data_IF_310906689118
#
_entry.id   IF_310906689118
#
_cell.length_a   1.000
_cell.length_b   1.000
_cell.length_c   1.000
_cell.angle_alpha   90.00
_cell.angle_beta   90.00
_cell.angle_gamma   90.00
#
_symmetry.space_group_name_H-M   'P 1'
#
loop_
_entity.id
_entity.type
_entity.pdbx_description
1 polymer ?
#
# COMPACT_ATOMS: atom_id res chain seq x y z
N UNK A 1 22.03 -23.40 23.09
CA UNK A 1 20.34 -22.98 23.93
C UNK A 1 19.26 -24.17 23.61
N UNK A 2 18.94 -25.28 24.00
CA UNK A 2 17.94 -25.98 23.85
C UNK A 2 16.90 -24.56 23.02
N UNK A 3 15.70 -25.34 21.88
CA UNK A 3 14.88 -24.61 21.13
C UNK A 3 13.84 -25.55 22.19
N UNK A 4 13.32 -24.31 22.62
CA UNK A 4 11.52 -24.49 23.72
C UNK A 4 10.82 -25.01 22.84
N UNK A 5 10.21 -26.40 22.64
CA UNK A 5 9.27 -26.92 22.22
C UNK A 5 7.43 -26.35 21.94
N UNK A 6 7.64 -25.44 22.78
CA UNK A 6 6.22 -25.01 23.26
C UNK A 6 6.07 -23.44 23.09
N UNK A 7 6.95 -23.33 22.33
CA UNK A 7 6.47 -21.67 21.49
C UNK A 7 5.77 -21.68 20.78
N UNK A 8 4.41 -21.52 20.52
CA UNK A 8 2.89 -21.33 20.50
C UNK A 8 2.64 -21.79 18.99
N UNK A 9 1.97 -22.51 19.23
CA UNK A 9 0.78 -23.27 18.10
C UNK A 9 -0.43 -21.97 17.70
N UNK A 10 0.08 -21.06 17.21
CA UNK A 10 -0.45 -19.96 16.45
C UNK A 10 -0.95 -20.22 15.26
N UNK A 11 -1.96 -20.19 14.57
CA UNK A 11 -2.29 -21.01 13.35
C UNK A 11 -1.60 -19.84 12.31
N UNK A 12 -0.75 -19.95 11.68
CA UNK A 12 0.10 -19.37 10.50
C UNK A 12 -0.68 -19.06 9.69
N UNK A 13 -0.35 -17.51 9.01
CA UNK A 13 -1.18 -17.19 7.95
C UNK A 13 -1.11 -17.96 6.50
N UNK A 14 -2.07 -18.17 6.04
CA UNK A 14 -2.55 -18.43 4.36
C UNK A 14 -1.56 -17.18 2.92
N UNK A 15 -1.64 -17.50 1.56
CA UNK A 15 -1.33 -16.42 1.22
C UNK A 15 -2.26 -14.91 1.46
N UNK A 16 -3.39 -15.48 1.28
CA UNK A 16 -4.70 -14.80 0.83
C UNK A 16 -4.89 -13.45 2.30
N UNK A 17 -4.58 -14.25 3.27
CA UNK A 17 -4.58 -13.34 4.37
C UNK A 17 -3.26 -12.69 5.23
N UNK A 18 -2.53 -13.10 5.37
CA UNK A 18 -0.70 -12.69 5.52
C UNK A 18 0.08 -12.16 4.34
N UNK A 19 -0.77 -12.01 3.01
CA UNK A 19 0.39 -11.22 2.38
C UNK A 19 -0.87 -10.68 0.97
N UNK A 20 -1.90 -11.42 0.33
CA UNK A 20 -2.50 -10.24 -0.75
C UNK A 20 -3.80 -9.10 0.04
N UNK A 21 -3.89 -9.99 1.37
CA UNK A 21 -5.20 -8.54 2.26
C UNK A 21 -4.14 -7.65 2.57
N UNK A 22 -3.02 -7.44 3.10
CA UNK A 22 -2.09 -6.65 3.30
C UNK A 22 -1.76 -5.72 2.36
N UNK A 23 -1.41 -6.09 1.30
CA UNK A 23 -0.69 -5.02 0.32
C UNK A 23 -1.83 -4.86 0.02
N UNK A 24 -3.11 -5.32 -0.36
CA UNK A 24 -3.93 -5.13 -1.57
C UNK A 24 -4.56 -3.49 -0.12
N UNK A 25 -4.97 -3.72 1.13
CA UNK A 25 -5.17 -2.75 1.45
C UNK A 25 -4.13 -1.57 1.85
N UNK A 26 -2.83 -1.48 1.74
CA UNK A 26 -1.82 -0.57 1.83
C UNK A 26 -1.61 -0.08 0.03
N UNK A 27 -2.04 -0.98 -0.99
CA UNK A 27 -1.63 -0.48 -2.23
C UNK A 27 -3.04 0.85 -2.74
N UNK A 28 -4.58 -0.02 -1.97
CA UNK A 28 -5.85 0.66 -2.19
C UNK A 28 -6.45 1.77 -1.05
N UNK A 29 -5.52 2.43 -0.83
CA UNK A 29 -5.09 3.95 0.02
C UNK A 29 -6.10 5.04 -0.45
N UNK A 30 -5.77 5.95 0.65
CA UNK A 30 -5.53 7.48 0.20
C UNK A 30 -5.78 8.03 -1.00
N UNK A 31 -4.11 7.42 -2.13
CA UNK A 31 -4.17 8.26 -3.13
C UNK A 31 -5.49 7.49 -4.16
N UNK A 32 -5.80 6.32 -4.25
CA UNK A 32 -6.66 6.28 -5.35
C UNK A 32 -7.99 7.15 -4.91
N UNK A 33 -8.59 7.32 -4.13
CA UNK A 33 -9.86 7.85 -3.60
C UNK A 33 -9.43 9.90 -3.34
N UNK A 34 -7.88 9.98 -3.00
CA UNK A 34 -8.27 11.53 -3.26
C UNK A 34 -7.70 12.17 -3.85
N UNK A 35 -6.21 11.20 -5.05
CA UNK A 35 -5.84 11.88 -5.38
C UNK A 35 -5.89 11.61 -7.20
N UNK A 36 -6.22 10.22 -6.98
CA UNK A 36 -6.27 9.71 -8.44
C UNK A 36 -7.19 10.86 -9.74
N UNK A 37 -8.25 11.18 -9.44
CA UNK A 37 -9.04 12.41 -10.00
C UNK A 37 -8.28 13.85 -10.26
N UNK A 38 -7.83 13.82 -8.97
CA UNK A 38 -6.45 15.05 -9.65
C UNK A 38 -5.61 14.90 -10.29
N UNK A 39 -4.88 14.02 -10.51
CA UNK A 39 -3.56 13.37 -11.32
C UNK A 39 -4.41 13.33 -12.57
N UNK A 40 -5.88 12.72 -12.63
CA UNK A 40 -6.03 12.65 -14.27
C UNK A 40 -6.61 14.10 -14.93
N UNK A 41 -7.44 14.96 -13.55
CA UNK A 41 -7.28 16.43 -13.81
C UNK A 41 -6.07 17.10 -14.66
N UNK A 42 -4.97 16.99 -13.65
CA UNK A 42 -3.62 17.88 -14.29
C UNK A 42 -3.09 17.38 -15.30
N UNK A 43 -2.78 16.09 -15.54
CA UNK A 43 -2.15 15.25 -16.30
C UNK A 43 -3.00 15.18 -17.62
N UNK A 44 -3.72 14.89 -17.89
CA UNK A 44 -5.33 14.15 -18.95
C UNK A 44 -5.25 12.77 -18.09
N UNK A 45 -6.29 12.58 -19.13
CA UNK A 45 -6.30 10.61 -19.06
C UNK A 45 -4.34 9.45 -19.61
N UNK A 46 -4.60 10.33 -20.88
CA UNK A 46 -3.32 10.09 -21.38
C UNK A 46 -2.11 9.93 -20.75
N UNK A 47 -1.90 10.80 -19.85
CA UNK A 47 -0.54 10.56 -19.04
C UNK A 47 -0.93 10.40 -17.93
N UNK A 48 -1.61 10.22 -17.68
CA UNK A 48 -2.04 9.67 -15.59
C UNK A 48 -2.18 8.27 -16.25
N UNK A 49 -2.61 7.48 -17.51
CA UNK A 49 -2.40 6.40 -17.48
C UNK A 49 -0.70 5.97 -17.63
N UNK A 50 0.05 6.97 -18.29
CA UNK A 50 1.74 6.87 -18.31
C UNK A 50 2.32 6.64 -17.08
N UNK A 51 1.67 7.47 -16.19
CA UNK A 51 2.35 7.44 -14.79
C UNK A 51 1.44 6.41 -14.09
N UNK A 52 0.74 5.91 -13.90
CA UNK A 52 0.10 4.30 -13.78
C UNK A 52 1.44 3.28 -14.42
N UNK A 53 1.81 3.24 -15.47
CA UNK A 53 2.48 2.59 -16.22
C UNK A 53 3.48 2.30 -15.68
N UNK A 54 4.40 3.54 -15.92
CA UNK A 54 5.66 3.65 -14.82
C UNK A 54 5.63 3.15 -13.18
N UNK A 55 5.03 3.54 -12.77
CA UNK A 55 4.86 3.59 -11.33
C UNK A 55 4.51 1.80 -11.31
N UNK A 56 3.78 1.50 -11.67
CA UNK A 56 3.19 -0.06 -11.57
C UNK A 56 4.96 -1.01 -12.08
N UNK A 57 5.24 -0.30 -13.29
CA UNK A 57 6.46 -1.39 -13.73
C UNK A 57 7.49 -1.31 -12.84
N UNK A 58 8.06 -0.35 -12.21
CA UNK A 58 8.88 -0.44 -11.05
C UNK A 58 8.33 -1.08 -9.87
N UNK A 59 7.01 -1.09 -9.16
CA UNK A 59 6.21 -2.37 -8.35
C UNK A 59 6.67 -3.57 -9.03
N UNK A 60 6.49 -3.83 -10.17
CA UNK A 60 6.53 -5.29 -10.66
C UNK A 60 7.90 -5.88 -11.19
N UNK A 61 8.75 -4.82 -11.45
CA UNK A 61 10.17 -5.46 -11.18
C UNK A 61 10.65 -5.55 -9.43
N UNK A 62 10.49 -4.39 -8.68
CA UNK A 62 10.49 -4.91 -7.73
C UNK A 62 9.90 -6.25 -6.92
N UNK A 63 8.62 -6.36 -7.01
CA UNK A 63 7.80 -7.72 -6.54
C UNK A 63 8.67 -8.75 -7.17
N UNK A 64 9.56 -8.76 -8.58
CA UNK A 64 10.49 -9.92 -9.02
C UNK A 64 11.39 -10.22 -8.63
N UNK A 65 12.08 -9.04 -8.01
CA UNK A 65 12.95 -9.15 -7.47
C UNK A 65 13.39 -10.00 -5.73
N UNK A 66 11.88 -9.08 -5.43
CA UNK A 66 11.38 -9.68 -3.90
C UNK A 66 11.03 -10.82 -3.92
N UNK A 67 10.68 -11.55 -5.07
CA UNK A 67 10.02 -13.23 -5.48
C UNK A 67 11.34 -14.04 -5.22
N UNK A 68 12.64 -13.29 -5.96
CA UNK A 68 13.43 -14.31 -6.16
C UNK A 68 14.30 -14.54 -4.93
N UNK A 69 14.22 -13.38 -4.14
CA UNK A 69 14.86 -13.26 -2.80
C UNK A 69 14.22 -13.82 -1.78
N UNK A 70 12.69 -14.73 -2.05
CA UNK A 70 11.79 -14.87 -1.01
C UNK A 70 12.26 -16.64 -1.61
N UNK A 71 12.54 -17.15 -2.92
CA UNK A 71 12.80 -18.05 -2.88
C UNK A 71 13.91 -18.80 -3.34
N UNK A 72 14.79 -18.04 -2.99
CA UNK A 72 16.37 -18.26 -2.52
C UNK A 72 16.84 -18.98 -1.14
N UNK A 73 16.41 -18.11 -0.71
CA UNK A 73 16.45 -17.99 0.89
C UNK A 73 15.55 -18.89 1.55
N UNK A 74 15.94 -19.54 2.99
CA UNK A 74 14.97 -19.94 3.97
C UNK A 74 14.03 -19.01 4.76
N UNK A 75 13.29 -18.19 4.67
CA UNK A 75 12.35 -17.20 4.95
C UNK A 75 11.98 -17.39 6.49
N UNK A 76 12.32 -16.67 7.36
CA UNK A 76 12.11 -16.36 8.85
C UNK A 76 11.63 -15.34 9.17
N UNK A 77 11.07 -15.31 10.94
CA UNK A 77 10.72 -14.24 11.11
C UNK A 77 11.57 -13.08 11.42
N UNK A 78 11.42 -12.06 10.73
CA UNK A 78 12.27 -10.81 10.66
C UNK A 78 12.32 -9.92 9.48
N UNK A 79 10.91 -10.05 8.92
CA UNK A 79 10.10 -9.47 7.69
C UNK A 79 11.18 -9.32 6.07
N UNK A 80 10.95 -8.09 6.02
CA UNK A 80 11.76 -7.51 4.62
C UNK A 80 13.15 -7.27 4.89
N UNK A 81 13.75 -6.58 6.17
CA UNK A 81 15.08 -6.48 6.43
C UNK A 81 15.65 -8.15 6.38
N UNK A 82 15.07 -9.03 7.24
CA UNK A 82 15.22 -10.39 7.19
C UNK A 82 16.06 -10.73 5.80
N UNK A 83 15.21 -11.00 5.06
CA UNK A 83 15.20 -11.44 3.78
C UNK A 83 16.05 -10.87 3.27
N UNK A 84 16.39 -9.51 3.08
CA UNK A 84 17.14 -9.05 2.22
C UNK A 84 18.78 -9.13 2.58
N UNK A 85 19.13 -8.69 4.28
CA UNK A 85 20.37 -8.98 4.58
C UNK A 85 20.83 -10.61 4.54
N UNK A 86 20.11 -11.36 4.79
CA UNK A 86 20.31 -12.82 4.51
C UNK A 86 20.64 -13.09 3.43
N UNK A 87 19.72 -12.64 2.56
CA UNK A 87 20.22 -12.67 0.43
C UNK A 87 21.32 -12.10 0.03
N UNK A 88 21.64 -11.02 0.49
CA UNK A 88 22.64 -9.81 -0.21
C UNK A 88 23.65 -9.70 0.64
N UNK A 89 23.59 -10.02 2.18
CA UNK A 89 24.64 -9.52 2.89
C UNK A 89 24.37 -8.51 3.44
N UNK A 90 24.78 -8.10 4.76
CA UNK A 90 24.87 -7.01 5.44
C UNK A 90 25.23 -5.71 4.99
N UNK A 91 25.51 -5.59 4.32
CA UNK A 91 26.22 -3.92 3.60
C UNK A 91 24.72 -3.55 3.01
N UNK A 92 24.47 -4.89 1.91
CA UNK A 92 23.51 -4.11 1.00
C UNK A 92 22.07 -4.28 1.64
N UNK A 93 21.53 -4.78 2.99
CA UNK A 93 20.65 -5.12 3.89
C UNK A 93 20.61 -3.35 4.55
N UNK A 94 21.80 -3.17 5.21
CA UNK A 94 21.65 -2.00 6.26
C UNK A 94 21.09 -0.72 5.08
N UNK A 95 21.82 -0.70 3.82
CA UNK A 95 21.92 0.71 2.62
C UNK A 95 19.91 0.71 2.09
N UNK A 96 20.00 -0.72 2.28
CA UNK A 96 18.09 -0.38 1.84
C UNK A 96 17.30 -0.15 2.86
N UNK A 97 17.49 -0.77 4.40
CA UNK A 97 17.17 -0.94 5.36
C UNK A 97 16.67 0.38 6.08
N UNK A 98 17.45 1.17 6.25
CA UNK A 98 17.51 2.52 6.74
C UNK A 98 16.27 3.42 5.94
N UNK A 99 16.83 3.64 4.50
CA UNK A 99 15.47 4.39 4.03
C UNK A 99 14.26 3.56 3.96
N UNK A 100 14.42 1.73 4.30
CA UNK A 100 12.92 1.47 4.40
C UNK A 100 11.89 1.80 5.59
N UNK A 101 12.86 2.01 6.48
CA UNK A 101 12.51 2.14 7.90
C UNK A 101 12.07 3.72 8.29
N UNK A 102 12.70 4.71 7.67
CA UNK A 102 12.40 6.23 7.73
C UNK A 102 11.17 6.33 6.44
N UNK A 103 10.95 5.43 5.85
CA UNK A 103 9.89 5.46 4.67
C UNK A 103 8.88 5.21 5.35
N UNK A 104 8.21 3.91 6.19
CA UNK A 104 7.41 3.42 6.70
C UNK A 104 6.66 4.49 7.84
N UNK A 105 7.73 5.04 8.72
CA UNK A 105 7.77 5.90 9.55
C UNK A 105 7.08 7.21 9.06
N UNK A 106 6.87 7.40 8.12
CA UNK A 106 6.78 9.44 7.37
C UNK A 106 5.35 8.27 6.56
N UNK A 107 5.00 7.64 6.24
CA UNK A 107 3.92 6.60 5.84
C UNK A 107 2.98 6.66 6.87
N UNK A 108 3.18 6.38 8.05
CA UNK A 108 2.40 6.42 9.21
C UNK A 108 1.72 8.06 8.87
N UNK A 109 2.40 9.12 9.01
CA UNK A 109 2.03 10.02 9.10
C UNK A 109 1.36 10.57 7.77
N UNK A 110 1.49 10.36 6.32
CA UNK A 110 0.83 10.49 5.30
C UNK A 110 -0.73 10.11 5.16
N UNK A 111 -0.53 8.36 5.83
CA UNK A 111 -2.10 7.92 5.79
C UNK A 111 -3.15 8.63 7.05
N UNK A 112 -2.47 9.21 7.81
CA UNK A 112 -3.03 9.66 9.15
C UNK A 112 -3.70 11.17 8.51
N UNK A 113 -2.81 11.62 7.73
CA UNK A 113 -3.46 12.82 7.24
C UNK A 113 -4.10 12.83 6.26
N UNK A 114 -4.26 11.81 5.25
CA UNK A 114 -5.48 12.01 4.38
C UNK A 114 -6.64 10.88 4.70
N UNK A 115 -6.38 10.69 6.42
CA UNK A 115 -7.92 9.96 6.71
C UNK A 115 -8.52 11.35 7.60
N UNK A 116 -8.04 12.04 7.96
CA UNK A 116 -8.41 13.37 8.27
C UNK A 116 -8.50 14.20 7.85
N UNK A 117 -8.19 14.68 6.54
CA UNK A 117 -8.81 15.21 4.74
C UNK A 117 -9.75 14.57 4.90
N UNK A 118 -9.96 13.66 4.53
CA UNK A 118 -11.48 12.69 4.24
C UNK A 118 -12.36 12.99 5.14
N UNK A 119 -12.16 12.97 6.71
CA UNK A 119 -12.69 13.70 7.42
C UNK A 119 -13.47 14.96 7.73
N UNK A 120 -12.64 15.70 6.73
CA UNK A 120 -13.13 16.97 6.74
C UNK A 120 -13.83 17.51 5.68
N UNK A 121 -14.30 16.35 4.98
CA UNK A 121 -15.60 16.96 4.29
C UNK A 121 -16.58 16.25 5.16
N UNK A 122 -16.87 15.72 5.97
CA UNK A 122 -17.66 15.07 6.95
C UNK A 122 -18.19 16.48 8.02
N UNK A 123 -16.88 16.51 8.47
CA UNK A 123 -16.88 17.74 9.55
C UNK A 123 -16.03 18.24 9.41
N UNK A 124 -16.56 19.94 8.98
CA UNK A 124 -15.92 21.15 8.28
C UNK A 124 -15.86 21.95 9.86
N UNK A 125 -14.68 22.37 9.31
CA UNK A 125 -13.88 23.24 10.74
C UNK A 125 -12.84 22.55 11.60
N UNK A 126 -12.24 20.95 10.96
CA UNK A 126 -11.56 20.21 11.64
C UNK A 126 -9.97 20.82 12.04
N UNK A 127 -9.07 21.23 13.26
CA UNK A 127 -7.85 21.45 12.34
C UNK A 127 -7.26 20.05 12.36
N UNK A 128 -6.54 20.36 11.17
CA UNK A 128 -5.90 18.88 11.09
C UNK A 128 -4.61 18.56 11.76
N UNK A 129 -4.17 19.06 12.64
CA UNK A 129 -2.76 19.11 13.20
C UNK A 129 -3.21 18.21 14.31
N UNK A 130 -4.07 19.06 14.82
CA UNK A 130 -5.28 18.87 16.04
C UNK A 130 -5.22 17.38 15.92
N UNK A 131 -6.22 16.61 15.19
CA UNK A 131 -6.71 15.59 15.26
C UNK A 131 -5.91 14.41 14.49
N UNK A 132 -5.32 14.69 13.49
CA UNK A 132 -4.03 13.70 13.55
C UNK A 132 -3.45 13.18 14.51
N UNK A 133 -2.64 14.03 15.33
CA UNK A 133 -1.83 13.80 16.96
C UNK A 133 -2.98 13.70 17.60
N UNK A 134 -3.93 13.09 17.89
CA UNK A 134 -4.76 12.41 18.39
C UNK A 134 -5.11 11.35 18.20
N UNK A 135 -5.19 10.77 16.80
CA UNK A 135 -5.17 10.08 15.65
C UNK A 135 -4.12 8.75 16.12
N UNK A 136 -2.81 9.43 16.08
CA UNK A 136 -1.48 9.26 15.79
C UNK A 136 -1.27 8.35 17.29
N UNK A 137 -1.62 8.97 18.32
CA UNK A 137 -1.72 8.82 19.53
C UNK A 137 -2.32 7.54 20.03
N UNK A 138 -3.68 7.38 19.93
CA UNK A 138 -4.67 6.09 19.84
C UNK A 138 -4.39 5.27 18.80
N UNK A 139 -3.72 5.12 17.73
CA UNK A 139 -3.01 4.06 17.04
C UNK A 139 -1.62 3.43 17.56
N UNK A 140 -0.90 4.30 18.22
CA UNK A 140 0.25 4.00 18.66
C UNK A 140 -0.23 3.27 19.87
N UNK A 141 -1.30 3.92 20.76
CA UNK A 141 -2.09 2.59 21.99
C UNK A 141 -2.55 1.34 21.61
N UNK A 142 -3.06 1.37 20.41
CA UNK A 142 -3.49 0.29 19.86
C UNK A 142 -2.61 -0.47 19.35
N UNK A 143 -1.42 -0.08 18.76
CA UNK A 143 -0.53 -1.25 18.49
C UNK A 143 0.54 -1.85 19.44
N UNK A 144 0.89 -0.86 20.79
CA UNK A 144 1.15 -1.12 21.93
C UNK A 144 0.51 -2.11 22.92
N UNK A 145 -0.57 -1.96 22.22
CA UNK A 145 -1.41 -3.60 23.09
C UNK A 145 -1.00 -4.72 22.56
N UNK A 146 -1.55 -4.47 21.37
CA UNK A 146 -0.61 -6.10 20.59
C UNK A 146 -1.24 -6.27 19.65
N UNK A 147 -0.60 -6.73 18.60
CA UNK A 147 -0.82 -6.60 17.25
C UNK A 147 -1.68 -7.61 16.14
N UNK A 148 -2.13 -8.66 17.24
CA UNK A 148 -2.84 -9.64 16.92
C UNK A 148 -4.63 -9.26 16.65
N UNK A 149 -5.01 -8.05 17.50
CA UNK A 149 -6.09 -7.37 16.94
C UNK A 149 -6.06 -6.74 15.85
N UNK A 150 -5.13 -5.83 15.41
CA UNK A 150 -4.95 -5.25 14.12
C UNK A 150 -4.98 -6.44 13.09
N UNK A 151 -4.85 -7.82 12.42
CA UNK A 151 -4.89 -8.35 12.20
C UNK A 151 -6.34 -9.65 11.71
N UNK A 152 -6.63 -8.86 13.05
CA UNK A 152 -8.41 -9.44 12.78
C UNK A 152 -9.71 -8.26 12.33
N UNK A 153 -8.90 -7.39 12.60
CA UNK A 153 -9.46 -6.08 11.92
C UNK A 153 -9.28 -5.79 10.04
N UNK A 154 -8.09 -6.24 9.88
CA UNK A 154 -7.95 -6.38 8.45
C UNK A 154 -9.02 -6.59 7.57
N UNK A 155 -9.37 -8.34 7.95
CA UNK A 155 -10.65 -8.18 7.42
C UNK A 155 -12.44 -7.43 7.30
N UNK A 156 -11.92 -6.82 8.66
CA UNK A 156 -13.23 -5.71 8.33
C UNK A 156 -13.02 -4.69 7.30
N UNK A 157 -11.51 -3.95 7.49
CA UNK A 157 -11.29 -3.08 6.40
C UNK A 157 -11.16 -3.43 4.88
N UNK A 158 -10.90 -4.94 4.35
CA UNK A 158 -11.39 -5.28 3.11
C UNK A 158 -12.51 -4.95 3.05
N UNK A 159 -13.70 -5.64 3.83
CA UNK A 159 -14.82 -5.45 3.68
C UNK A 159 -15.34 -3.87 3.53
N UNK A 160 -15.00 -3.20 4.23
CA UNK A 160 -15.58 -1.89 4.10
C UNK A 160 -14.71 -1.23 2.36
N UNK A 161 -13.43 -1.73 2.23
CA UNK A 161 -12.85 -1.24 1.08
C UNK A 161 -13.36 -2.01 -0.23
N UNK A 162 -13.49 -3.24 0.12
CA UNK A 162 -14.56 -3.81 -1.29
C UNK A 162 -15.36 -3.13 -1.32
N UNK A 163 -16.45 -2.57 -0.36
CA UNK A 163 -17.94 -2.20 -0.95
C UNK A 163 -17.66 -0.57 -1.25
N UNK A 164 -16.53 0.47 -0.54
CA UNK A 164 -16.15 1.35 -1.34
C UNK A 164 -15.90 1.57 -2.84
N UNK A 165 -15.27 0.47 -2.92
CA UNK A 165 -14.60 0.44 -4.78
C UNK A 165 -15.96 0.13 -5.31
N UNK A 166 -16.95 -1.12 -4.70
CA UNK A 166 -18.21 -1.48 -5.80
C UNK A 166 -19.00 -0.12 -5.62
N UNK A 167 -18.78 0.67 -4.79
CA UNK A 167 -19.83 1.94 -4.47
C UNK A 167 -19.12 3.28 -5.30
N UNK A 168 -18.22 3.61 -5.67
CA UNK A 168 -17.32 4.19 -7.07
C UNK A 168 -17.19 3.70 -7.97
N UNK A 169 -17.32 2.69 -8.43
CA UNK A 169 -17.43 2.14 -9.70
C UNK A 169 -19.02 1.66 -10.01
N UNK A 170 -19.79 1.58 -8.89
CA UNK A 170 -21.58 2.28 -9.34
C UNK A 170 -21.68 3.36 -9.31
N UNK A 171 -21.09 4.20 -8.80
CA UNK A 171 -21.41 5.78 -8.79
C UNK A 171 -21.21 6.50 -10.20
N UNK A 172 -20.77 5.79 -10.93
CA UNK A 172 -20.29 6.47 -12.68
C UNK A 172 -21.27 7.09 -13.33
N UNK A 173 -21.13 8.49 -13.39
CA UNK A 173 -22.51 9.16 -14.63
C UNK A 173 -21.66 9.43 -15.75
N UNK A 174 -22.29 9.49 -16.76
CA UNK A 174 -21.57 9.31 -18.07
C UNK A 174 -21.22 11.21 -18.07
N UNK A 175 -20.09 11.42 -18.25
CA UNK A 175 -19.55 12.92 -18.40
C UNK A 175 -19.85 13.39 -19.98
N UNK A 176 -20.72 14.24 -20.19
CA UNK A 176 -20.29 15.33 -21.12
C UNK A 176 -18.93 15.44 -21.93
N UNK A 177 -18.48 14.65 -22.61
CA UNK A 177 -17.36 15.24 -23.44
C UNK A 177 -16.11 14.61 -22.77
N UNK A 178 -16.16 13.36 -22.46
CA UNK A 178 -14.89 12.84 -21.72
C UNK A 178 -13.54 12.50 -22.80
N UNK A 179 -13.54 13.41 -23.94
CA UNK A 179 -12.70 13.67 -24.72
C UNK A 179 -11.40 14.94 -24.34
N UNK A 180 -12.36 15.76 -24.14
CA UNK A 180 -11.88 16.85 -23.43
C UNK A 180 -10.54 16.48 -22.17
N UNK A 181 -11.18 15.39 -21.65
CA UNK A 181 -10.07 15.12 -20.54
C UNK A 181 -8.90 13.99 -20.61
N UNK A 182 -8.37 14.08 -22.04
CA UNK A 182 -7.54 13.58 -22.65
C UNK A 182 -5.97 14.23 -22.48
N UNK A 183 -6.30 15.32 -22.88
CA UNK A 183 -4.89 16.32 -22.84
C UNK A 183 -4.84 16.55 -21.34
N UNK A 184 -3.11 16.83 -21.04
CA UNK A 184 -2.46 17.32 -19.60
C UNK A 184 -3.05 18.50 -20.00
N UNK A 185 -3.69 19.04 -18.67
CA UNK A 185 -3.87 20.72 -18.20
C UNK A 185 -3.74 21.09 -17.16
N UNK A 186 -1.91 20.64 -17.01
CA UNK A 186 -1.97 21.53 -15.52
C UNK A 186 -1.80 22.78 -15.22
N UNK A 187 -1.89 22.66 -13.90
CA UNK A 187 -2.43 24.08 -13.49
C UNK A 187 -0.66 24.72 -13.05
N UNK A 188 -0.25 26.09 -12.64
CA UNK A 188 0.39 26.49 -12.69
C UNK A 188 1.47 26.04 -11.52
N UNK A 189 2.50 25.44 -11.89
CA UNK A 189 3.38 24.78 -11.00
C UNK A 189 3.62 23.39 -10.99
N UNK A 190 2.77 22.60 -11.34
CA UNK A 190 2.35 21.43 -11.44
C UNK A 190 2.71 20.94 -12.83
N UNK A 191 3.68 19.82 -12.84
CA UNK A 191 4.74 19.13 -14.13
C UNK A 191 4.45 17.64 -13.68
N UNK A 192 4.82 16.87 -14.80
CA UNK A 192 4.03 15.60 -15.27
C UNK A 192 5.18 14.98 -14.23
N UNK A 193 6.33 15.52 -13.40
CA UNK A 193 7.07 14.54 -12.39
C UNK A 193 6.39 15.04 -10.88
N UNK A 194 6.01 16.14 -10.76
CA UNK A 194 5.19 16.43 -9.89
C UNK A 194 3.79 15.68 -9.08
N UNK A 195 3.07 15.23 -10.88
CA UNK A 195 2.03 14.52 -10.80
C UNK A 195 2.56 12.61 -10.22
N UNK A 196 3.34 12.79 -10.97
CA UNK A 196 4.39 11.12 -11.01
C UNK A 196 4.80 11.18 -9.11
N UNK A 197 5.43 12.24 -8.50
CA UNK A 197 5.68 11.97 -7.22
C UNK A 197 4.38 12.07 -6.04
N UNK A 198 3.21 12.89 -6.36
CA UNK A 198 1.93 12.41 -5.77
C UNK A 198 1.29 10.94 -6.23
N UNK A 199 1.32 10.72 -7.02
CA UNK A 199 0.87 8.98 -7.14
C UNK A 199 1.66 7.92 -6.57
N UNK A 200 2.78 8.58 -6.88
CA UNK A 200 3.71 6.98 -6.66
C UNK A 200 3.43 6.65 -5.37
N UNK A 201 2.89 6.95 -3.97
CA UNK A 201 2.72 6.23 -2.84
C UNK A 201 1.61 5.34 -3.07
N UNK A 202 0.69 5.46 -4.05
CA UNK A 202 -0.21 4.72 -4.55
C UNK A 202 -0.11 3.28 -4.38
N UNK A 203 1.49 2.58 -5.38
CA UNK A 203 1.71 1.63 -5.13
C UNK A 203 3.09 0.99 -4.42
N UNK A 204 3.66 1.51 -4.11
CA UNK A 204 4.60 1.00 -2.80
C UNK A 204 4.31 0.22 -1.74
N UNK A 205 2.99 -0.19 -1.88
CA UNK A 205 2.72 -1.26 -0.41
C UNK A 205 2.90 -2.09 -0.95
N UNK A 206 3.96 -2.89 -1.32
CA UNK A 206 3.73 -4.55 -1.17
C UNK A 206 4.63 -5.49 -0.22
N UNK A 207 4.98 -4.28 0.45
CA UNK A 207 5.92 -4.31 1.67
C UNK A 207 5.16 -4.83 3.15
N UNK A 208 4.11 -4.85 3.19
CA UNK A 208 2.77 -5.23 4.36
C UNK A 208 2.45 -6.33 4.20
N UNK A 209 2.67 -7.01 3.12
CA UNK A 209 2.95 -8.53 3.35
C UNK A 209 3.94 -9.30 3.60
N UNK A 210 5.15 -8.43 3.26
CA UNK A 210 6.76 -8.85 3.68
C UNK A 210 6.97 -8.73 4.88
N UNK A 211 6.48 -7.95 5.81
CA UNK A 211 6.51 -7.76 6.91
C UNK A 211 5.77 -8.97 8.26
N UNK A 212 5.03 -9.59 7.71
CA UNK A 212 4.31 -11.38 7.92
C UNK A 212 5.06 -12.26 7.68
N UNK A 213 6.83 -12.16 6.90
CA UNK A 213 6.84 -13.14 6.04
C UNK A 213 7.26 -14.17 7.84
N UNK A 214 7.62 -14.11 8.79
CA UNK A 214 7.67 -14.90 9.61
C UNK A 214 6.41 -16.09 10.34
N UNK A 215 5.42 -15.04 9.90
CA UNK A 215 3.77 -15.69 10.27
C UNK A 215 3.17 -16.53 9.26
N UNK A 216 3.89 -16.88 8.32
CA UNK A 216 3.33 -17.38 6.94
C UNK A 216 3.60 -18.80 7.25
N UNK A 217 2.40 -19.58 6.81
CA UNK A 217 3.14 -21.05 6.67
C UNK A 217 4.05 -21.57 5.51
N UNK A 218 3.69 -20.79 4.55
CA UNK A 218 4.77 -21.02 3.59
C UNK A 218 5.36 -20.06 2.88
N UNK A 219 6.18 -19.09 3.26
CA UNK A 219 6.38 -17.78 2.79
C UNK A 219 6.92 -17.83 1.71
N UNK A 220 7.80 -18.79 0.94
CA UNK A 220 8.41 -19.42 -0.37
C UNK A 220 7.61 -19.21 -1.18
N UNK A 221 6.10 -19.52 -0.82
CA UNK A 221 4.97 -19.74 -2.18
C UNK A 221 4.41 -18.15 -1.47
N UNK A 222 4.09 -17.62 -1.06
CA UNK A 222 2.92 -17.16 -0.62
C UNK A 222 3.48 -16.13 -1.21
N UNK A 223 4.26 -15.31 -0.57
CA UNK A 223 5.03 -13.92 -0.47
C UNK A 223 5.18 -13.69 -2.39
N UNK A 224 5.77 -14.74 -2.77
CA UNK A 224 5.49 -14.13 -5.06
C UNK A 224 3.94 -14.25 -5.21
N UNK A 225 3.07 -15.35 -5.11
CA UNK A 225 1.67 -15.33 -5.48
C UNK A 225 1.06 -14.22 -5.01
N UNK A 226 0.91 -14.29 -3.41
CA UNK A 226 0.23 -13.19 -2.97
C UNK A 226 0.56 -11.36 -3.15
N UNK A 227 1.84 -11.37 -3.73
CA UNK A 227 2.21 -9.95 -3.82
C UNK A 227 1.62 -9.45 -5.37
N UNK A 228 2.11 -10.58 -6.52
CA UNK A 228 1.52 -10.68 -7.69
C UNK A 228 -0.07 -10.33 -7.82
N UNK A 229 -0.71 -11.08 -7.41
CA UNK A 229 -1.99 -10.63 -7.03
C UNK A 229 -2.34 -9.52 -6.57
N UNK A 230 -1.89 -8.79 -5.49
CA UNK A 230 -2.27 -7.96 -5.19
C UNK A 230 -1.66 -6.68 -5.72
N UNK A 231 -1.03 -6.61 -6.38
CA UNK A 231 -0.11 -5.47 -7.49
C UNK A 231 -1.28 -6.19 -9.07
N UNK A 232 -1.62 -7.22 -9.46
CA UNK A 232 -2.42 -7.07 -9.94
C UNK A 232 -4.02 -6.44 -10.44
N UNK A 233 -4.49 -6.88 -9.20
CA UNK A 233 -6.07 -6.56 -8.54
C UNK A 233 -5.80 -4.93 -8.55
N UNK A 234 -4.68 -4.63 -8.17
CA UNK A 234 -4.73 -2.76 -7.72
C UNK A 234 -4.00 -2.25 -9.14
N UNK A 235 -3.67 -2.31 -9.69
CA UNK A 235 -3.12 -1.77 -11.38
C UNK A 235 -5.02 -1.76 -11.94
N UNK A 236 -5.65 -3.12 -11.62
CA UNK A 236 -6.96 -3.27 -12.77
C UNK A 236 -8.02 -2.08 -12.12
N UNK A 237 -7.84 -2.25 -10.88
CA UNK A 237 -8.63 -1.04 -9.84
C UNK A 237 -7.94 0.34 -10.13
N UNK A 238 -7.10 0.56 -10.71
CA UNK A 238 -6.61 2.14 -10.58
C UNK A 238 -6.74 2.45 -12.17
N UNK A 239 -6.45 1.60 -12.78
CA UNK A 239 -6.33 1.67 -14.84
C UNK A 239 -8.19 2.13 -14.80
N UNK A 240 -9.26 1.62 -13.94
CA UNK A 240 -10.95 1.51 -13.98
C UNK A 240 -10.79 3.52 -13.26
N UNK A 241 -9.97 3.24 -12.16
CA UNK A 241 -10.46 4.78 -10.88
C UNK A 241 -9.89 5.78 -12.29
N UNK A 242 -9.26 5.69 -13.10
CA UNK A 242 -8.76 6.82 -14.01
C UNK A 242 -9.58 6.94 -15.18
N UNK A 243 -9.45 6.43 -15.45
CA UNK A 243 -11.16 5.65 -17.09
C UNK A 243 -12.49 6.43 -16.08
N UNK A 244 -12.82 6.44 -15.30
CA UNK A 244 -14.23 6.96 -14.76
C UNK A 244 -14.06 7.96 -14.15
#
# INVERSE_FOLDING_TARGET
MAENPNAGTGRKFGTFGGVFVPNVLTILGVIMFLRTGWVVGNAGLQQALVILCIANTITLLTSLSLSAIATNTKVGGGGAYFLISRSLGLEIGGSIGLPLFLAQGISVAFYIIGFVESLGFLVPGLDVKVVSTVVLGALFIIAWVGADLAVKTQYLILVCLGASVVAFFAGVSPVPDWRANLEPAYETGVSFWTAFAIFFPAVTGIMSGVSMSGDLRDATDSLPRGTFWAVGISTLVYVGAAIV
#
